data_IF_539114675911
#
_entry.id   IF_539114675911
#
_cell.length_a   1.000
_cell.length_b   1.000
_cell.length_c   1.000
_cell.angle_alpha   90.00
_cell.angle_beta   90.00
_cell.angle_gamma   90.00
#
_symmetry.space_group_name_H-M   'P 1'
#
loop_
_entity.id
_entity.type
_entity.pdbx_description
1 polymer ?
#
# COMPACT_ATOMS: atom_id res chain seq x y z
N UNK A 1 -1.97 20.11 1.09
CA UNK A 1 -2.54 19.15 0.31
C UNK A 1 -2.52 17.86 1.50
N UNK A 2 -3.50 17.03 1.88
CA UNK A 2 -3.25 16.42 2.95
C UNK A 2 -2.87 14.99 2.08
N UNK A 3 -1.67 14.44 2.39
CA UNK A 3 -1.14 13.02 1.43
C UNK A 3 -1.49 12.18 1.50
N UNK A 4 -1.83 11.60 2.87
CA UNK A 4 -3.12 10.28 2.90
C UNK A 4 -4.31 10.33 1.90
N UNK A 5 -5.02 11.03 2.40
CA UNK A 5 -6.67 11.68 0.85
C UNK A 5 -5.70 11.33 -1.02
N UNK A 6 -4.76 12.21 -0.77
CA UNK A 6 -3.73 12.10 -2.13
C UNK A 6 -3.85 10.69 -2.57
N UNK A 7 -3.36 9.90 -1.82
CA UNK A 7 -2.81 8.58 -2.06
C UNK A 7 -4.20 7.42 -1.65
N UNK A 8 -4.95 7.53 -1.14
CA UNK A 8 -6.13 7.01 -0.96
C UNK A 8 -6.91 7.20 -2.44
N UNK A 9 -6.97 8.91 -2.72
CA UNK A 9 -7.49 9.10 -3.83
C UNK A 9 -6.98 8.27 -5.18
N UNK A 10 -5.86 7.91 -5.34
CA UNK A 10 -5.00 7.79 -6.30
C UNK A 10 -4.57 5.98 -5.72
N UNK A 11 -5.78 5.29 -5.26
CA UNK A 11 -5.29 3.85 -4.53
C UNK A 11 -5.14 2.81 -5.50
N UNK A 12 -5.13 3.20 -6.48
CA UNK A 12 -5.57 1.44 -7.73
C UNK A 12 -4.22 2.01 -8.28
N UNK A 13 -3.85 3.45 -8.63
CA UNK A 13 -2.28 3.45 -8.83
C UNK A 13 -1.48 3.52 -8.11
N UNK A 14 -1.55 3.30 -6.58
CA UNK A 14 -0.78 3.41 -5.54
C UNK A 14 -0.56 1.62 -5.65
N UNK A 15 -2.01 0.69 -5.57
CA UNK A 15 -1.55 -0.61 -5.38
C UNK A 15 -0.76 -1.30 -6.61
N UNK A 16 -1.01 -0.60 -7.47
CA UNK A 16 -0.11 -1.16 -8.95
C UNK A 16 1.58 -0.79 -8.81
N UNK A 17 1.90 0.62 -8.04
CA UNK A 17 2.94 1.19 -8.11
C UNK A 17 3.84 0.24 -6.79
N UNK A 18 3.29 -0.24 -5.64
CA UNK A 18 3.69 -1.42 -4.93
C UNK A 18 3.68 -2.42 -5.55
N UNK A 19 3.08 -3.03 -6.80
CA UNK A 19 3.23 -4.42 -7.22
C UNK A 19 4.24 -4.48 -8.63
N UNK A 20 4.74 -3.23 -8.93
CA UNK A 20 5.63 -2.90 -9.79
C UNK A 20 7.42 -3.16 -8.81
N UNK A 21 7.26 -2.62 -7.48
CA UNK A 21 8.07 -2.84 -6.99
C UNK A 21 8.69 -4.47 -5.84
N UNK A 22 7.86 -4.93 -5.77
CA UNK A 22 7.70 -6.20 -4.92
C UNK A 22 6.75 -7.22 -5.50
N UNK A 23 6.91 -8.24 -5.34
CA UNK A 23 5.86 -9.52 -5.76
C UNK A 23 4.80 -9.31 -4.74
N UNK A 24 3.38 -8.80 -5.33
CA UNK A 24 2.36 -8.02 -4.91
C UNK A 24 0.99 -9.24 -5.60
N UNK A 25 0.62 -10.09 -4.91
CA UNK A 25 -0.75 -10.87 -5.64
C UNK A 25 -1.87 -11.19 -4.37
N UNK A 26 -2.97 -11.21 -5.17
CA UNK A 26 -4.00 -11.57 -3.99
C UNK A 26 -3.27 -12.54 -2.81
N UNK A 27 -4.11 -12.49 -1.61
CA UNK A 27 -3.80 -13.25 -0.44
C UNK A 27 -1.93 -12.63 -0.40
N UNK A 28 -1.01 -12.62 -0.82
CA UNK A 28 0.13 -12.30 -0.38
C UNK A 28 0.05 -11.78 1.25
N UNK A 29 1.38 -11.53 1.69
CA UNK A 29 1.60 -10.57 2.87
C UNK A 29 2.18 -9.19 2.58
N UNK A 30 1.70 -8.13 3.05
CA UNK A 30 2.41 -6.80 2.70
C UNK A 30 2.71 -6.19 4.22
N UNK A 31 3.67 -5.97 4.38
CA UNK A 31 4.65 -5.86 5.53
C UNK A 31 4.66 -4.23 5.57
N UNK A 32 4.89 -3.76 6.71
CA UNK A 32 4.60 -2.29 7.25
C UNK A 32 5.68 -1.93 6.65
N UNK A 33 6.73 -1.99 6.84
CA UNK A 33 7.72 -1.71 5.99
C UNK A 33 7.87 -1.06 4.53
N UNK A 34 7.44 -2.35 4.08
CA UNK A 34 7.31 -2.01 2.07
C UNK A 34 5.92 -1.16 1.94
N UNK A 35 4.87 -1.16 2.83
CA UNK A 35 4.34 -0.03 2.60
C UNK A 35 4.55 1.43 3.17
N UNK A 36 5.69 1.46 3.95
CA UNK A 36 6.19 2.56 4.30
C UNK A 36 7.08 3.21 3.44
N UNK A 37 8.15 2.41 2.71
CA UNK A 37 8.67 2.58 1.51
C UNK A 37 7.98 2.88 0.41
N UNK A 38 7.09 2.14 -0.19
CA UNK A 38 6.24 2.65 -0.84
C UNK A 38 5.53 3.26 -0.93
N UNK A 39 4.99 3.75 0.27
CA UNK A 39 4.83 5.76 0.58
C UNK A 39 5.49 6.92 0.28
N UNK A 40 6.61 6.88 0.60
CA UNK A 40 7.81 7.47 0.62
C UNK A 40 7.82 7.73 -0.99
N UNK A 41 8.29 6.43 -1.58
CA UNK A 41 8.36 6.69 -3.09
C UNK A 41 7.58 6.92 -3.92
N UNK A 42 6.01 6.64 -3.48
CA UNK A 42 4.87 6.92 -4.15
C UNK A 42 4.87 8.61 -4.70
N UNK A 43 5.19 9.13 -3.31
CA UNK A 43 4.77 10.55 -2.83
C UNK A 43 6.58 11.60 -4.04
N UNK A 44 7.05 10.51 -3.80
CA UNK A 44 8.55 10.78 -4.85
C UNK A 44 8.53 11.01 -5.86
N UNK A 45 7.40 10.24 -6.60
CA UNK A 45 7.67 10.02 -7.73
C UNK A 45 6.59 10.96 -8.69
N UNK A 46 5.52 11.51 -7.34
CA UNK A 46 5.31 12.53 -7.47
C UNK A 46 5.35 14.40 -7.36
N UNK A 47 7.12 14.60 -7.10
CA UNK A 47 7.53 15.11 -6.64
C UNK A 47 7.31 16.19 -5.28
N UNK A 48 7.11 15.28 -4.43
CA UNK A 48 6.22 15.17 -2.86
C UNK A 48 7.25 14.64 -1.98
N UNK A 49 8.45 15.45 -1.31
CA UNK A 49 9.61 14.87 -0.41
C UNK A 49 8.70 14.64 0.86
N UNK A 50 8.86 13.83 1.59
CA UNK A 50 8.63 13.53 3.12
C UNK A 50 9.40 13.04 3.97
N UNK A 51 9.85 12.97 5.17
CA UNK A 51 10.74 13.15 6.11
C UNK A 51 9.95 11.09 6.53
N UNK A 52 11.21 10.37 6.98
CA UNK A 52 10.82 8.90 7.54
C UNK A 52 9.62 8.98 8.34
N UNK A 53 9.38 10.13 9.40
CA UNK A 53 9.13 9.71 10.72
C UNK A 53 7.25 10.29 10.04
N UNK A 54 7.15 11.19 9.11
CA UNK A 54 5.78 11.14 8.46
C UNK A 54 5.35 10.07 7.58
N UNK A 55 6.62 9.84 6.88
CA UNK A 55 6.11 8.11 5.97
C UNK A 55 6.18 7.23 7.25
N UNK A 56 5.78 7.01 8.15
CA UNK A 56 5.65 6.28 9.26
C UNK A 56 4.27 6.35 9.50
N UNK A 57 3.80 8.01 9.82
CA UNK A 57 2.29 8.01 9.79
C UNK A 57 1.17 8.11 9.37
N UNK A 58 1.63 8.07 7.25
CA UNK A 58 1.40 8.08 6.68
C UNK A 58 0.58 6.48 6.27
N UNK A 59 1.74 5.89 6.44
CA UNK A 59 1.30 4.18 6.17
C UNK A 59 0.94 3.72 7.11
N UNK A 60 0.89 4.20 8.54
CA UNK A 60 -0.53 3.45 9.75
C UNK A 60 -2.06 3.99 9.15
N UNK A 61 -1.98 5.53 8.56
CA UNK A 61 -2.89 6.01 7.98
C UNK A 61 -3.51 5.36 6.93
N UNK A 62 -2.97 5.09 6.02
CA UNK A 62 -3.47 4.45 4.37
C UNK A 62 -3.63 2.95 4.93
N UNK A 63 -2.79 2.30 5.63
CA UNK A 63 -3.17 0.65 6.55
C UNK A 63 -4.56 0.41 7.05
N UNK A 64 -4.68 1.49 7.51
CA UNK A 64 -6.16 1.44 8.22
C UNK A 64 -7.18 1.58 7.43
N UNK A 65 -6.87 2.09 6.60
CA UNK A 65 -8.08 2.92 5.41
C UNK A 65 -7.91 1.63 4.29
N UNK A 66 -6.70 1.12 3.62
CA UNK A 66 -7.15 0.05 3.41
C UNK A 66 -7.73 -0.78 4.30
N UNK A 67 -7.63 -1.65 5.42
CA UNK A 67 -8.24 -2.20 6.33
C UNK A 67 -9.97 -2.01 6.09
N UNK A 68 -9.97 -0.80 6.50
CA UNK A 68 -11.54 -0.23 6.28
C UNK A 68 -12.13 -0.88 4.84
N UNK A 69 -11.94 -0.74 3.78
CA UNK A 69 -11.84 -1.08 2.32
C UNK A 69 -11.79 -2.66 2.29
N UNK A 70 -11.41 -3.46 3.21
CA UNK A 70 -11.36 -4.80 3.42
C UNK A 70 -10.41 -5.02 2.25
N UNK A 71 -9.13 -4.49 1.85
CA UNK A 71 -8.64 -4.74 0.95
C UNK A 71 -6.99 -5.26 1.73
N UNK A 72 -7.05 -4.84 2.85
CA UNK A 72 -5.95 -5.05 3.56
C UNK A 72 -6.73 -6.59 4.94
N UNK A 73 -6.10 -7.03 5.22
CA UNK A 73 -6.82 -8.02 5.83
C UNK A 73 -5.50 -8.13 7.34
N UNK A 74 -5.93 -7.23 8.34
CA UNK A 74 -4.66 -7.56 8.95
C UNK A 74 -4.49 -9.03 9.94
N UNK A 75 -3.23 -9.42 9.76
CA UNK A 75 -2.74 -10.80 10.79
C UNK A 75 -1.85 -10.43 11.50
N UNK A 76 -1.05 -9.32 11.93
CA UNK A 76 -0.62 -8.80 12.84
C UNK A 76 -0.57 -7.19 13.33
N UNK A 77 0.40 -6.77 14.17
CA UNK A 77 0.35 -5.24 14.20
C UNK A 77 1.48 -4.82 13.55
N UNK A 78 2.28 -5.32 12.29
CA UNK A 78 2.87 -4.94 11.30
C UNK A 78 2.70 -5.86 10.20
N UNK A 79 1.61 -6.62 9.90
CA UNK A 79 1.29 -7.47 8.96
C UNK A 79 -0.12 -7.74 8.15
N UNK A 80 -0.08 -7.97 6.97
CA UNK A 80 -1.82 -8.02 6.62
C UNK A 80 -1.62 -8.61 5.43
N UNK A 81 -2.62 -9.47 4.85
CA UNK A 81 -2.72 -9.83 3.98
C UNK A 81 -3.53 -9.01 2.96
N UNK A 82 -3.40 -8.95 1.41
CA UNK A 82 -3.66 -8.84 0.54
C UNK A 82 -4.77 -9.11 0.26
N UNK A 83 -6.08 -8.44 0.28
CA UNK A 83 -7.58 -9.05 0.08
C UNK A 83 -7.79 -8.31 -1.41
N UNK A 84 -7.28 -8.52 -2.31
CA UNK A 84 -7.40 -7.65 -4.14
C UNK A 84 -7.70 -8.86 -5.01
N UNK A 85 -8.87 -9.30 -4.93
CA UNK A 85 -8.97 -10.32 -6.28
C UNK A 85 -8.27 -10.18 -7.87
N UNK A 86 -8.19 -8.54 -7.82
CA UNK A 86 -7.75 -8.70 -9.51
C UNK A 86 -6.28 -8.71 -9.69
N UNK A 87 -5.52 -9.01 -8.25
CA UNK A 87 -4.40 -9.51 -8.31
C UNK A 87 -3.98 -10.80 -8.39
N UNK A 88 -5.25 -11.57 -8.03
CA UNK A 88 -5.16 -12.94 -8.47
C UNK A 88 -3.76 -13.01 -9.94
N UNK A 89 -3.19 -14.29 -9.64
CA UNK A 89 -2.13 -14.80 -10.34
C UNK A 89 -3.19 -15.33 -11.50
N UNK A 90 -3.85 -15.36 -12.66
CA UNK A 90 -4.15 -15.86 -13.47
C UNK A 90 -3.45 -16.92 -13.80
N UNK A 91 -3.89 -18.54 -13.80
CA UNK A 91 -3.37 -19.67 -14.36
C UNK A 91 -3.32 -19.49 -15.63
N UNK A 92 -1.95 -19.79 -16.02
CA UNK A 92 -2.39 -20.16 -17.16
C UNK A 92 -2.88 -21.21 -17.68
N UNK A 93 -3.87 -21.25 -18.64
CA UNK A 93 -4.80 -22.32 -18.93
C UNK A 93 -3.53 -23.38 -20.25
#
# INVERSE_FOLDING_TARGET
>A
MNKSQYILGNQVEFLHFMRSRAPMYHLSNIFFRDLQYAVVEFLKTKNIRIHHTEGERLAREIALQLEKKNILKKLNSTTWMLNYPEFSLKKAG
#
